data_IF_871157174322
#
_entry.id   IF_871157174322
#
_cell.length_a   1.000
_cell.length_b   1.000
_cell.length_c   1.000
_cell.angle_alpha   90.00
_cell.angle_beta   90.00
_cell.angle_gamma   90.00
#
_symmetry.space_group_name_H-M   'P 1'
#
loop_
_entity.id
_entity.type
_entity.pdbx_description
1 polymer ?
#
# COMPACT_ATOMS: atom_id res chain seq x y z
N UNK A 1 9.68 0.88 19.35
CA UNK A 1 9.63 -0.66 19.16
C UNK A 1 8.22 -0.58 18.41
N UNK A 2 8.80 -1.29 17.55
CA UNK A 2 7.91 -1.70 15.96
C UNK A 2 7.00 -3.06 15.93
N UNK A 3 5.63 -3.55 15.51
CA UNK A 3 5.08 -4.12 16.04
C UNK A 3 5.22 -5.40 14.61
N UNK A 4 4.96 -6.58 14.97
CA UNK A 4 5.23 -7.37 13.34
C UNK A 4 4.55 -9.01 13.78
N UNK A 5 4.08 -9.18 12.25
CA UNK A 5 3.66 -10.51 12.70
C UNK A 5 4.23 -11.39 11.66
N UNK A 6 4.46 -12.66 11.94
CA UNK A 6 4.96 -13.72 11.27
C UNK A 6 4.73 -14.16 10.67
N UNK A 7 4.55 -14.45 9.00
CA UNK A 7 3.57 -14.72 7.99
C UNK A 7 4.23 -15.80 7.65
N UNK A 8 5.84 -16.31 7.70
CA UNK A 8 6.10 -17.85 7.07
C UNK A 8 7.59 -17.58 7.73
N UNK A 9 7.62 -19.05 8.04
CA UNK A 9 9.20 -19.13 8.63
C UNK A 9 9.85 -20.48 7.60
N UNK A 10 11.05 -20.22 7.11
CA UNK A 10 11.64 -20.79 5.64
C UNK A 10 12.93 -21.05 6.13
N UNK A 11 13.77 -22.32 6.54
CA UNK A 11 14.94 -23.07 7.33
C UNK A 11 15.08 -21.90 8.31
N UNK A 12 16.23 -20.84 8.27
CA UNK A 12 16.89 -19.91 9.33
C UNK A 12 16.28 -18.22 8.64
N UNK A 13 15.09 -18.15 8.00
CA UNK A 13 14.61 -16.72 7.74
C UNK A 13 13.09 -17.02 8.04
N UNK A 14 13.13 -15.83 8.85
CA UNK A 14 11.49 -15.42 9.40
C UNK A 14 11.52 -14.44 8.18
N UNK A 15 9.82 -14.06 7.69
CA UNK A 15 9.11 -13.19 6.67
C UNK A 15 8.31 -12.81 8.01
N UNK A 16 8.58 -11.24 7.94
CA UNK A 16 7.93 -10.62 9.20
C UNK A 16 7.23 -9.61 8.05
N UNK A 17 5.76 -9.22 8.47
CA UNK A 17 4.83 -8.38 7.93
C UNK A 17 5.04 -7.22 9.24
N UNK A 18 5.43 -5.69 9.05
CA UNK A 18 5.19 -4.49 9.68
C UNK A 18 3.98 -4.38 10.09
N UNK A 19 3.06 -4.56 11.35
CA UNK A 19 1.26 -4.05 11.26
C UNK A 19 1.29 -2.55 11.26
N UNK A 20 2.44 -1.87 11.67
CA UNK A 20 2.33 -0.56 11.99
C UNK A 20 2.46 0.31 10.48
N UNK A 21 3.53 -0.42 9.63
CA UNK A 21 3.95 0.32 8.33
C UNK A 21 4.30 -0.08 6.78
N UNK A 22 3.60 -1.63 7.07
CA UNK A 22 2.97 -2.22 6.33
C UNK A 22 4.29 -3.42 4.96
N UNK A 23 5.77 -2.48 5.28
CA UNK A 23 6.51 -2.85 5.09
C UNK A 23 7.28 -4.80 5.32
N UNK A 24 7.40 -5.21 4.34
CA UNK A 24 8.04 -7.08 4.59
C UNK A 24 9.39 -7.07 4.79
N UNK A 25 9.87 -7.40 5.71
CA UNK A 25 11.88 -8.08 6.05
C UNK A 25 11.65 -9.75 6.57
N UNK A 26 12.78 -10.02 6.08
CA UNK A 26 13.45 -11.06 5.38
C UNK A 26 14.64 -10.93 7.06
N UNK A 27 13.95 -11.30 8.49
CA UNK A 27 15.17 -11.98 9.12
C UNK A 27 15.69 -13.11 9.49
N UNK A 28 17.31 -12.68 9.55
CA UNK A 28 18.28 -14.13 9.41
C UNK A 28 18.47 -13.82 11.13
N UNK A 29 18.55 -12.81 11.73
CA UNK A 29 19.11 -13.46 13.12
C UNK A 29 18.05 -13.06 13.91
N UNK A 30 17.73 -14.02 14.89
CA UNK A 30 16.89 -14.45 15.39
C UNK A 30 16.41 -13.28 16.60
N UNK A 31 17.78 -13.04 17.11
CA UNK A 31 17.75 -12.32 18.40
C UNK A 31 17.33 -10.85 17.79
N UNK A 32 17.30 -10.71 16.60
CA UNK A 32 16.61 -8.97 16.13
C UNK A 32 15.19 -9.04 16.70
N UNK A 33 14.34 -10.43 16.92
CA UNK A 33 13.34 -10.64 17.30
C UNK A 33 12.80 -10.89 18.77
N UNK A 34 12.00 -10.27 19.29
CA UNK A 34 11.10 -10.43 20.70
C UNK A 34 9.94 -10.81 20.53
N UNK A 35 9.19 -11.65 21.56
CA UNK A 35 7.99 -11.58 21.95
C UNK A 35 7.11 -9.84 22.17
N UNK A 36 6.36 -10.11 21.88
CA UNK A 36 5.36 -8.34 21.81
C UNK A 36 5.03 -8.81 23.23
N UNK A 37 4.97 -7.41 24.04
CA UNK A 37 4.65 -7.52 25.06
C UNK A 37 2.98 -7.55 25.61
N UNK A 38 2.28 -7.93 26.66
CA UNK A 38 1.12 -7.86 26.71
C UNK A 38 0.09 -7.01 26.33
N UNK A 39 0.84 -5.73 26.74
CA UNK A 39 -0.06 -4.27 27.01
C UNK A 39 0.06 -3.50 25.34
N UNK A 40 0.58 -4.24 24.70
CA UNK A 40 0.90 -3.75 22.74
C UNK A 40 0.08 -4.55 21.76
N UNK A 41 -0.38 -5.66 22.07
CA UNK A 41 -0.98 -6.51 21.89
C UNK A 41 -2.57 -5.99 21.43
N UNK A 42 -2.89 -4.92 22.46
CA UNK A 42 -4.71 -4.52 22.30
C UNK A 42 -4.55 -3.77 20.96
N UNK A 43 -3.72 -3.00 20.55
CA UNK A 43 -3.78 -2.00 19.45
C UNK A 43 -4.05 -2.63 18.35
N UNK A 44 -4.54 -2.48 17.40
CA UNK A 44 -5.41 -2.80 16.26
C UNK A 44 -4.36 -2.75 14.78
N UNK A 45 -4.22 -3.47 14.07
CA UNK A 45 -3.17 -3.39 13.07
C UNK A 45 -3.57 -1.71 12.30
N UNK A 46 -2.71 -0.90 12.25
CA UNK A 46 -2.39 0.64 11.64
C UNK A 46 -2.79 0.75 10.36
N UNK A 47 -2.14 -0.02 9.94
CA UNK A 47 -2.13 -0.25 8.08
C UNK A 47 -3.42 -1.45 7.75
N UNK A 48 -3.22 -0.29 6.69
CA UNK A 48 -4.36 -1.17 6.09
C UNK A 48 -3.91 -0.99 4.23
N UNK A 49 -4.36 -1.87 3.36
CA UNK A 49 -4.10 -2.05 1.97
C UNK A 49 -5.30 -1.63 1.03
N UNK A 50 -4.87 -0.82 -0.20
CA UNK A 50 -6.00 -0.31 -0.85
C UNK A 50 -5.33 0.17 -2.33
N UNK A 51 -6.31 -0.31 -3.17
CA UNK A 51 -5.73 0.00 -4.41
C UNK A 51 -6.31 0.99 -5.17
N UNK A 52 -5.41 1.65 -5.77
CA UNK A 52 -5.84 3.31 -6.55
C UNK A 52 -6.71 2.98 -7.72
N UNK A 53 -8.31 3.72 -7.61
CA UNK A 53 -8.71 3.58 -8.89
C UNK A 53 -7.93 4.37 -9.88
N UNK A 54 -8.82 3.64 -11.25
CA UNK A 54 -9.02 4.15 -12.82
C UNK A 54 -7.13 3.85 -13.28
N UNK A 55 -6.37 2.59 -12.11
CA UNK A 55 -5.16 2.23 -12.59
C UNK A 55 -5.35 1.06 -12.97
N UNK A 56 -4.50 0.85 -14.06
CA UNK A 56 -3.82 -0.96 -13.93
C UNK A 56 -2.36 -0.88 -14.21
N UNK A 57 -2.10 -1.93 -13.57
CA UNK A 57 -0.61 -2.38 -13.12
C UNK A 57 0.16 -2.51 -14.67
N UNK A 58 1.45 -2.44 -15.01
CA UNK A 58 2.35 -2.33 -16.41
C UNK A 58 2.38 -3.58 -16.45
N UNK A 59 2.07 -4.57 -17.48
CA UNK A 59 2.93 -6.08 -17.70
C UNK A 59 4.36 -5.82 -18.11
N UNK A 60 4.26 -4.81 -18.41
CA UNK A 60 5.91 -4.48 -18.47
C UNK A 60 6.65 -4.61 -16.97
N UNK A 61 7.85 -5.27 -16.76
CA UNK A 61 8.37 -4.43 -14.81
C UNK A 61 8.94 -3.65 -14.97
N UNK A 62 10.15 -2.66 -16.26
CA UNK A 62 10.86 -1.88 -15.87
C UNK A 62 9.50 -0.70 -15.60
N UNK A 63 8.43 -0.85 -16.34
CA UNK A 63 7.14 0.41 -16.26
C UNK A 63 6.74 0.19 -14.58
N UNK A 64 6.40 -1.04 -14.04
CA UNK A 64 6.17 -1.09 -12.69
C UNK A 64 7.13 -0.96 -11.95
N UNK A 65 8.68 -0.79 -12.21
CA UNK A 65 9.43 -0.25 -11.72
C UNK A 65 9.41 1.28 -11.48
N UNK A 66 9.19 1.87 -12.34
CA UNK A 66 8.86 3.58 -12.90
C UNK A 66 8.20 3.89 -12.11
N UNK A 67 6.82 3.55 -12.50
CA UNK A 67 5.85 3.98 -11.78
C UNK A 67 5.62 4.17 -9.59
N UNK A 68 6.67 2.56 -9.66
CA UNK A 68 6.54 2.30 -7.90
C UNK A 68 7.88 3.60 -7.69
N UNK A 69 8.82 3.74 -8.00
CA UNK A 69 9.74 5.29 -8.00
C UNK A 69 8.92 6.19 -8.14
N UNK A 70 8.05 6.57 -8.83
CA UNK A 70 7.47 7.76 -8.94
C UNK A 70 6.06 7.85 -7.60
N UNK A 71 5.54 7.06 -7.56
CA UNK A 71 4.70 7.07 -6.38
C UNK A 71 5.36 6.87 -5.17
N UNK A 72 6.70 6.01 -4.65
CA UNK A 72 7.87 6.44 -3.69
C UNK A 72 7.81 7.96 -3.13
N UNK A 73 8.64 8.79 -4.62
CA UNK A 73 8.54 10.06 -4.28
C UNK A 73 7.47 11.08 -4.06
N UNK A 74 6.62 10.78 -4.32
CA UNK A 74 5.75 11.51 -4.48
C UNK A 74 4.30 10.92 -2.88
N UNK A 75 4.94 10.33 -2.53
CA UNK A 75 3.56 9.46 -1.53
C UNK A 75 4.66 9.68 0.19
N UNK A 76 5.68 9.37 -0.18
CA UNK A 76 6.38 9.28 0.84
C UNK A 76 6.78 10.41 2.19
N UNK A 77 6.21 9.98 2.99
CA UNK A 77 6.15 11.42 4.14
C UNK A 77 5.45 12.68 3.74
N UNK A 78 4.13 11.94 3.32
CA UNK A 78 3.22 13.26 2.78
C UNK A 78 1.98 12.83 3.31
N UNK A 79 0.89 13.44 3.86
CA UNK A 79 -0.31 13.45 4.20
C UNK A 79 -1.41 13.29 3.12
N UNK A 80 -2.09 12.20 3.11
CA UNK A 80 -3.04 12.79 1.82
C UNK A 80 -4.65 12.42 2.17
N UNK A 81 -5.27 12.81 1.14
CA UNK A 81 -6.95 12.94 2.21
C UNK A 81 -7.34 11.02 1.11
N UNK A 82 -7.74 10.21 1.85
CA UNK A 82 -8.03 8.94 0.92
C UNK A 82 -9.33 9.17 1.03
N UNK A 83 -10.23 8.78 -0.22
CA UNK A 83 -11.51 8.54 -0.55
C UNK A 83 -11.76 7.20 -0.84
N UNK A 84 -13.00 6.68 -0.64
CA UNK A 84 -13.67 4.97 -1.02
C UNK A 84 -14.13 4.95 -1.76
N UNK A 85 -14.06 4.69 -3.09
CA UNK A 85 -14.85 4.97 -4.72
C UNK A 85 -15.39 4.18 -4.68
N UNK A 86 -14.98 2.87 -4.42
CA UNK A 86 -16.13 1.39 -4.42
C UNK A 86 -15.35 0.00 -3.90
N UNK A 87 -16.12 -0.62 -3.85
CA UNK A 87 -15.67 -2.19 -2.90
C UNK A 87 -15.69 -3.24 -4.20
N UNK A 88 -14.98 -4.31 -4.53
CA UNK A 88 -15.19 -5.23 -5.45
C UNK A 88 -14.11 -6.58 -4.87
N UNK A 89 -14.65 -7.62 -4.86
CA UNK A 89 -14.13 -8.74 -4.28
C UNK A 89 -13.10 -8.24 -2.84
N UNK A 90 -13.68 -7.91 -2.06
CA UNK A 90 -13.30 -7.52 -1.02
C UNK A 90 -11.90 -6.52 -1.10
N UNK A 91 -11.64 -5.90 -2.28
CA UNK A 91 -10.55 -4.99 -2.13
C UNK A 91 -11.23 -3.43 -2.14
N UNK A 92 -10.90 -2.64 -1.45
CA UNK A 92 -11.07 -1.28 -1.19
C UNK A 92 -10.14 -0.37 -2.52
N UNK A 93 -11.08 -0.21 -3.62
CA UNK A 93 -10.40 0.97 -4.96
C UNK A 93 -10.30 2.67 -3.90
N UNK A 94 -9.55 3.36 -4.06
CA UNK A 94 -9.66 4.58 -3.22
C UNK A 94 -8.61 5.67 -4.41
N UNK A 95 -9.55 6.80 -4.17
CA UNK A 95 -8.55 7.68 -4.61
C UNK A 95 -7.99 8.69 -3.59
N UNK A 96 -6.90 9.23 -3.96
CA UNK A 96 -5.90 9.94 -2.77
C UNK A 96 -5.59 11.34 -3.34
N UNK A 97 -5.92 12.29 -2.54
CA UNK A 97 -6.06 14.07 -2.76
C UNK A 97 -4.56 14.25 -1.92
N UNK A 98 -3.99 15.27 -2.33
CA UNK A 98 -2.97 16.19 -1.53
C UNK A 98 -4.05 16.88 -0.94
N UNK A 99 -3.59 17.26 0.86
CA UNK A 99 -4.53 17.98 1.94
C UNK A 99 -4.05 19.65 1.12
N UNK A 100 -3.12 19.75 0.18
CA UNK A 100 -2.35 21.44 0.15
C UNK A 100 -3.30 21.67 -0.58
N UNK A 101 -2.42 20.60 -2.17
CA UNK A 101 -2.66 21.57 -3.20
C UNK A 101 -4.01 20.77 -4.02
N UNK A 102 -4.70 19.90 -3.36
CA UNK A 102 -5.97 19.09 -3.56
C UNK A 102 -5.70 18.22 -5.38
N UNK A 103 -4.39 17.92 -5.53
CA UNK A 103 -4.28 17.31 -6.76
C UNK A 103 -4.54 15.99 -6.28
N UNK A 104 -5.27 15.16 -7.79
CA UNK A 104 -5.36 14.03 -7.32
C UNK A 104 -3.78 13.03 -8.03
N UNK A 105 -3.08 12.08 -6.84
CA UNK A 105 -2.55 11.45 -7.50
C UNK A 105 -2.70 10.74 -8.56
N UNK A 106 -3.21 9.85 -8.58
CA UNK A 106 -3.91 8.98 -9.96
C UNK A 106 -3.68 9.82 -11.14
N UNK A 107 -4.36 10.76 -11.39
CA UNK A 107 -3.76 11.51 -12.29
C UNK A 107 -2.38 11.99 -12.46
N UNK A 108 -2.21 12.35 -11.93
CA UNK A 108 -0.63 12.89 -11.30
C UNK A 108 0.31 10.95 -12.24
N UNK A 109 -0.12 10.57 -12.09
CA UNK A 109 0.66 9.16 -12.42
C UNK A 109 0.59 8.87 -13.64
N UNK A 110 -0.95 8.70 -14.00
CA UNK A 110 -1.56 8.87 -15.46
C UNK A 110 -0.81 10.19 -16.44
N UNK A 111 -0.66 11.31 -16.24
CA UNK A 111 -0.25 12.50 -16.93
C UNK A 111 1.31 11.98 -17.10
N UNK A 112 2.19 11.50 -16.21
CA UNK A 112 3.13 11.04 -16.66
C UNK A 112 3.85 9.85 -17.59
N UNK A 113 2.56 9.84 -18.40
CA UNK A 113 2.12 8.22 -19.26
C UNK A 113 2.69 6.77 -18.57
N UNK A 114 2.97 6.94 -17.17
CA UNK A 114 3.56 5.21 -16.30
C UNK A 114 2.48 4.16 -16.31
N UNK A 115 1.02 4.81 -16.27
CA UNK A 115 -0.13 3.69 -16.22
C UNK A 115 -1.01 4.05 -17.40
N UNK A 116 -1.79 3.04 -17.68
CA UNK A 116 -2.65 3.08 -18.72
C UNK A 116 -4.22 3.37 -17.93
N UNK A 117 -5.50 4.13 -18.23
CA UNK A 117 -6.63 4.51 -17.72
C UNK A 117 -7.41 3.22 -17.74
N UNK A 118 -7.98 2.68 -16.49
CA UNK A 118 -8.79 1.33 -16.33
C UNK A 118 -10.20 2.59 -17.11
N UNK A 119 -10.92 2.00 -17.71
CA UNK A 119 -12.50 2.99 -17.90
C UNK A 119 -13.16 1.93 -17.06
N UNK A 120 -13.47 2.40 -15.74
CA UNK A 120 -14.95 1.82 -14.80
C UNK A 120 -15.87 2.55 -15.35
N UNK A 121 -16.44 1.53 -15.85
CA UNK A 121 -18.30 1.63 -16.23
C UNK A 121 -18.98 1.76 -14.88
N UNK A 122 -19.31 2.33 -14.00
CA UNK A 122 -19.80 2.91 -13.13
C UNK A 122 -21.18 2.43 -13.06
N UNK A 123 -21.48 1.49 -12.70
CA UNK A 123 -23.01 1.13 -12.71
C UNK A 123 -23.68 2.02 -11.67
N UNK A 124 -24.66 2.91 -12.04
CA UNK A 124 -25.52 3.57 -11.80
C UNK A 124 -26.45 3.17 -10.93
N UNK A 125 -26.33 3.23 -9.60
CA UNK A 125 -27.51 2.48 -8.27
C UNK A 125 -28.74 3.12 -9.02
N UNK A 126 -29.97 1.88 -9.51
CA UNK A 126 -31.07 1.97 -9.66
C UNK A 126 -31.60 2.30 -8.12
#
# INVERSE_FOLDING_TARGET
>A
MVSSRIDRIEQNKVYVHFIDSGNCEIITDSSCLTKSPSNFIQLATQVREFELVYIKPSINEDDRQKVKRVLNDKINNEEYLLNIEYRYQDVKYISLYNEGTKDNLAKLVIKYGLIMVNQVKRQQKQ
#
